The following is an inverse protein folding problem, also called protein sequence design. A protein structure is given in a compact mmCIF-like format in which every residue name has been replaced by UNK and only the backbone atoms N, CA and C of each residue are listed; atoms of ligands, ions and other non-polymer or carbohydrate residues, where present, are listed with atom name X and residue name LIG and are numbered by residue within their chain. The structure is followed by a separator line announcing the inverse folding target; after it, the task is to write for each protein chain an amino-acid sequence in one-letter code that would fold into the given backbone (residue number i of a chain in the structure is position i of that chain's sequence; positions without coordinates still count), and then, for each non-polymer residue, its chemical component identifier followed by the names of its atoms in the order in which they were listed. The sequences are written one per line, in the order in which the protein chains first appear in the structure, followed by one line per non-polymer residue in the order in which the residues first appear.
data_IF_066148017043
#
_entry.id   IF_066148017043
#
_cell.length_a   1.000
_cell.length_b   1.000
_cell.length_c   1.000
_cell.angle_alpha   90.00
_cell.angle_beta   90.00
_cell.angle_gamma   90.00
#
_symmetry.space_group_name_H-M   'P 1'
#
loop_
_entity.id
_entity.type
_entity.pdbx_description
1 polymer ?
#
# COMPACT_ATOMS: atom_id res chain seq x y z
N UNK A 1 33.19 -48.09 3.00
CA UNK A 1 31.83 -47.91 3.32
C UNK A 1 31.48 -46.83 4.45
N UNK A 2 31.14 -45.71 4.01
CA UNK A 2 29.88 -45.50 4.50
C UNK A 2 29.48 -44.39 3.41
N UNK A 3 28.28 -44.59 2.80
CA UNK A 3 27.37 -43.83 1.81
C UNK A 3 26.18 -44.20 3.02
N UNK A 4 25.60 -42.63 3.52
CA UNK A 4 24.76 -42.64 4.44
C UNK A 4 24.02 -40.94 4.94
N UNK A 5 24.40 -40.53 4.18
CA UNK A 5 24.14 -38.84 4.49
C UNK A 5 23.23 -37.87 4.05
N UNK A 6 22.88 -38.28 2.24
CA UNK A 6 22.45 -37.64 1.61
C UNK A 6 20.73 -37.69 1.45
N UNK A 7 20.59 -38.87 1.65
CA UNK A 7 19.16 -39.15 2.25
C UNK A 7 18.05 -38.34 3.33
N UNK A 8 18.69 -38.09 3.99
CA UNK A 8 17.80 -37.32 5.17
C UNK A 8 17.47 -35.72 5.47
N UNK A 9 19.21 -35.20 4.64
CA UNK A 9 18.85 -33.39 4.12
C UNK A 9 17.80 -33.63 3.22
N UNK A 10 17.46 -34.29 1.94
CA UNK A 10 16.72 -34.36 1.32
C UNK A 10 14.95 -34.58 1.76
N UNK A 11 14.86 -35.25 2.36
CA UNK A 11 13.57 -35.38 3.33
C UNK A 11 13.10 -34.04 4.10
N UNK A 12 14.29 -33.29 4.72
CA UNK A 12 13.90 -32.11 5.21
C UNK A 12 13.18 -31.57 4.35
N UNK A 13 13.90 -30.49 3.69
CA UNK A 13 13.95 -29.98 2.01
C UNK A 13 12.66 -29.79 1.40
N UNK A 14 12.15 -31.53 1.49
CA UNK A 14 10.60 -31.63 0.96
C UNK A 14 9.43 -31.08 1.64
N UNK A 15 9.91 -31.05 3.25
CA UNK A 15 8.61 -30.49 4.04
C UNK A 15 8.40 -29.30 4.24
N UNK A 16 9.77 -28.60 3.91
CA UNK A 16 10.00 -27.03 4.05
C UNK A 16 9.14 -26.44 2.70
N UNK A 17 9.37 -27.03 1.37
CA UNK A 17 8.78 -26.82 0.21
C UNK A 17 7.37 -27.14 -0.12
N UNK A 18 6.99 -27.66 1.01
CA UNK A 18 5.38 -28.35 0.89
C UNK A 18 4.78 -27.81 1.86
N UNK A 19 5.63 -26.66 2.46
CA UNK A 19 4.84 -25.30 3.72
C UNK A 19 4.60 -24.20 2.87
N UNK A 20 5.13 -23.89 2.07
CA UNK A 20 5.35 -23.01 1.01
C UNK A 20 3.92 -22.62 0.09
N UNK A 21 3.16 -23.95 -0.49
CA UNK A 21 2.74 -24.35 -1.50
C UNK A 21 0.84 -24.04 -1.16
N UNK A 22 0.65 -23.51 0.20
CA UNK A 22 -0.52 -23.52 0.84
C UNK A 22 -0.89 -22.37 0.92
N UNK A 23 -0.43 -21.31 0.35
CA UNK A 23 -0.88 -20.00 0.11
C UNK A 23 -1.71 -19.88 -0.84
N UNK A 24 -3.17 -20.00 -1.08
CA UNK A 24 -4.37 -19.95 -1.38
C UNK A 24 -4.27 -19.10 -2.77
N UNK A 25 -3.55 -19.72 -3.95
CA UNK A 25 -3.97 -18.08 -5.44
C UNK A 25 -5.04 -17.83 -5.87
N UNK A 26 -6.46 -17.78 -4.38
CA UNK A 26 -7.57 -17.30 -4.59
C UNK A 26 -7.18 -15.46 -5.08
N UNK A 27 -7.70 -15.64 -5.91
CA UNK A 27 -7.74 -13.87 -6.29
C UNK A 27 -9.10 -13.55 -4.96
N UNK A 28 -8.39 -12.16 -4.36
CA UNK A 28 -9.60 -12.08 -3.22
C UNK A 28 -10.99 -10.94 -4.27
N UNK A 29 -10.78 -11.09 -5.22
CA UNK A 29 -11.08 -9.94 -5.97
C UNK A 29 -12.98 -10.35 -6.02
N UNK A 30 -13.87 -8.99 -5.52
CA UNK A 30 -15.39 -9.44 -5.80
C UNK A 30 -15.81 -10.64 -4.31
N UNK A 31 -14.71 -11.02 -3.65
CA UNK A 31 -15.22 -11.32 -2.00
C UNK A 31 -15.88 -10.50 -1.26
N UNK A 32 -16.93 -11.18 -0.67
CA UNK A 32 -17.36 -10.17 0.52
C UNK A 32 -16.10 -9.86 1.71
N UNK A 33 -16.11 -8.84 2.32
CA UNK A 33 -15.40 -7.94 3.32
C UNK A 33 -15.81 -7.14 3.84
N UNK A 34 -14.96 -7.37 5.18
CA UNK A 34 -15.64 -5.89 6.61
C UNK A 34 -14.44 -5.64 6.50
N UNK A 35 -12.64 -5.92 6.35
CA UNK A 35 -11.80 -4.66 7.04
C UNK A 35 -11.09 -5.12 5.36
N UNK A 36 -9.87 -4.37 5.43
CA UNK A 36 -9.15 -4.65 4.04
C UNK A 36 -8.34 -5.63 4.24
N UNK A 37 -7.81 -5.94 5.42
CA UNK A 37 -6.98 -7.67 5.93
C UNK A 37 -8.06 -8.48 5.50
N UNK A 38 -9.17 -8.93 5.28
CA UNK A 38 -9.73 -9.78 4.54
C UNK A 38 -9.57 -10.13 2.99
N UNK A 39 -9.37 -8.87 2.75
CA UNK A 39 -9.12 -8.89 0.99
C UNK A 39 -7.44 -9.46 0.93
N UNK A 40 -6.31 -8.84 1.28
CA UNK A 40 -5.07 -8.62 2.08
C UNK A 40 -4.14 -7.92 0.92
N UNK A 41 -2.69 -8.02 0.81
CA UNK A 41 -2.09 -6.74 0.45
C UNK A 41 -2.25 -6.55 -1.53
N UNK A 42 -2.90 -6.00 -2.07
CA UNK A 42 -3.13 -5.04 -2.93
C UNK A 42 -4.62 -4.54 -3.32
N UNK A 43 -5.47 -5.41 -2.24
CA UNK A 43 -6.94 -4.97 -2.13
C UNK A 43 -7.60 -4.47 -1.05
N UNK A 44 -8.35 -3.67 -1.70
CA UNK A 44 -8.97 -2.97 -0.24
C UNK A 44 -10.76 -3.00 -0.16
N UNK A 45 -11.53 -3.30 1.02
CA UNK A 45 -12.83 -3.74 1.20
C UNK A 45 -13.58 -1.92 0.72
N UNK A 46 -14.15 -2.65 -0.09
CA UNK A 46 -14.56 -1.23 -0.83
C UNK A 46 -16.48 -1.98 -1.99
N UNK A 47 -17.16 -1.37 -1.41
CA UNK A 47 -17.70 -1.00 -0.16
C UNK A 47 -18.33 -2.26 1.09
N UNK A 48 -18.16 -3.07 0.52
CA UNK A 48 -17.92 -4.63 1.84
C UNK A 48 -17.55 -5.53 1.01
N UNK A 49 -16.75 -5.56 -0.24
CA UNK A 49 -16.21 -6.32 -1.36
C UNK A 49 -14.85 -6.38 -1.48
N UNK A 50 -14.28 -7.17 -1.48
CA UNK A 50 -12.76 -6.48 -2.02
C UNK A 50 -12.29 -6.25 -3.47
N UNK A 51 -11.56 -5.17 -3.86
CA UNK A 51 -11.86 -4.14 -4.96
C UNK A 51 -9.86 -4.21 -4.86
N UNK A 52 -9.79 -4.38 -6.32
CA UNK A 52 -8.25 -3.86 -6.75
C UNK A 52 -8.00 -2.70 -6.27
N UNK A 53 -6.55 -2.21 -5.53
CA UNK A 53 -6.56 -0.67 -5.63
C UNK A 53 -5.11 -0.53 -6.82
N UNK A 54 -5.63 0.73 -6.99
CA UNK A 54 -4.69 1.28 -8.32
C UNK A 54 -4.26 2.58 -7.87
N UNK A 55 -3.04 3.01 -8.85
CA UNK A 55 -2.94 4.46 -8.75
C UNK A 55 -2.45 4.82 -9.92
N UNK A 56 -2.77 4.14 -10.89
CA UNK A 56 -3.36 4.47 -12.74
C UNK A 56 -3.87 3.62 -12.67
N UNK A 57 -4.58 3.80 -14.34
CA UNK A 57 -5.82 3.07 -15.29
C UNK A 57 -4.54 1.92 -15.67
N UNK A 58 -3.39 2.19 -16.00
CA UNK A 58 -2.49 0.24 -16.07
C UNK A 58 -2.49 -0.81 -15.08
N UNK A 59 -2.56 -0.43 -13.68
CA UNK A 59 -2.52 -1.39 -12.96
C UNK A 59 -4.16 -2.27 -12.97
N UNK A 60 -4.84 -1.91 -13.70
CA UNK A 60 -6.27 -2.37 -13.74
C UNK A 60 -6.67 -3.56 -14.98
N UNK A 61 -7.54 -4.18 -14.89
CA UNK A 61 -7.66 -5.08 -15.86
C UNK A 61 -8.41 -4.53 -17.05
N UNK A 62 -8.05 -5.06 -18.33
CA UNK A 62 -8.84 -4.75 -19.74
C UNK A 62 -10.56 -3.90 -19.18
N UNK A 63 -10.51 -2.94 -19.79
CA UNK A 63 -11.80 -2.41 -19.41
C UNK A 63 -12.52 -1.58 -17.93
N UNK A 64 -11.17 -1.67 -17.54
CA UNK A 64 -11.40 -0.83 -15.81
C UNK A 64 -10.54 0.43 -15.92
N UNK A 65 -11.01 0.92 -14.92
CA UNK A 65 -10.05 2.78 -14.89
C UNK A 65 -9.90 2.58 -13.23
N UNK A 66 -9.01 3.48 -12.92
CA UNK A 66 -8.51 3.86 -11.55
C UNK A 66 -9.62 4.97 -10.77
N UNK A 67 -10.30 4.58 -10.72
CA UNK A 67 -11.43 6.04 -9.78
C UNK A 67 -11.09 6.03 -8.43
N UNK A 68 -11.08 7.02 -7.86
CA UNK A 68 -10.17 7.12 -5.95
C UNK A 68 -9.85 5.77 -5.49
N UNK A 69 -9.00 5.77 -6.60
CA UNK A 69 -7.71 4.51 -5.86
C UNK A 69 -8.44 3.23 -5.98
N UNK A 70 -9.31 2.87 -6.82
CA UNK A 70 -9.74 1.50 -6.84
C UNK A 70 -10.26 0.99 -8.37
N UNK A 71 -9.94 -0.22 -9.11
CA UNK A 71 -10.29 -0.16 -10.39
C UNK A 71 -11.80 -1.16 -10.48
N UNK A 72 -12.43 0.11 -11.27
CA UNK A 72 -13.65 0.37 -11.33
C UNK A 72 -14.25 0.05 -13.27
N UNK A 73 -15.09 -0.83 -13.03
CA UNK A 73 -15.89 -1.23 -14.71
C UNK A 73 -16.39 0.33 -15.04
N UNK A 74 -15.92 1.05 -16.01
CA UNK A 74 -17.03 2.20 -16.56
C UNK A 74 -18.86 1.82 -16.93
N UNK A 75 -19.38 2.16 -16.36
CA UNK A 75 -21.16 1.71 -15.89
C UNK A 75 -21.47 0.62 -14.95
N UNK A 76 -20.66 0.31 -14.22
CA UNK A 76 -21.13 -0.61 -13.28
C UNK A 76 -20.74 0.30 -11.80
N UNK A 77 -21.10 1.51 -11.86
CA UNK A 77 -20.89 2.16 -10.56
C UNK A 77 -22.34 1.28 -9.73
N UNK A 78 -21.57 0.50 -8.84
CA UNK A 78 -22.24 -0.22 -7.46
C UNK A 78 -23.98 -0.55 -8.26
N UNK A 79 -24.35 -1.73 -8.66
CA UNK A 79 -25.34 -2.50 -9.07
C UNK A 79 -25.85 -3.27 -7.52
N UNK A 80 -24.58 -3.38 -6.34
CA UNK A 80 -25.20 -3.92 -4.99
C UNK A 80 -25.17 -3.34 -3.94
N UNK A 81 -25.76 -1.61 -4.33
CA UNK A 81 -26.26 -1.11 -3.14
C UNK A 81 -28.33 -1.43 -3.55
N UNK A 82 -29.17 -2.02 -2.67
CA UNK A 82 -30.39 -2.43 -2.51
C UNK A 82 -30.42 -0.32 -2.69
N UNK A 83 -31.54 -0.17 -3.69
CA UNK A 83 -33.01 0.67 -3.92
C UNK A 83 -32.64 2.39 -3.37
N UNK A 84 -32.71 2.34 -5.02
CA UNK A 84 -33.46 3.79 -4.93
C UNK A 84 -34.85 3.71 -4.48
N UNK A 85 -36.06 4.71 -4.59
CA UNK A 85 -35.80 6.08 -5.50
C UNK A 85 -36.48 6.91 -4.39
N UNK A 86 -36.22 8.48 -4.50
CA UNK A 86 -37.37 9.29 -4.41
C UNK A 86 -36.87 10.98 -4.61
N UNK A 87 -37.24 11.55 -5.24
CA UNK A 87 -37.57 12.70 -5.98
C UNK A 87 -36.86 14.02 -5.23
N UNK A 88 -35.93 14.76 -5.90
CA UNK A 88 -35.45 16.04 -5.51
C UNK A 88 -36.40 17.09 -4.90
N UNK A 89 -35.94 17.71 -4.05
CA UNK A 89 -36.89 18.89 -3.82
C UNK A 89 -35.25 19.92 -3.88
N UNK A 90 -35.63 20.95 -4.84
CA UNK A 90 -35.25 21.40 -5.09
C UNK A 90 -34.21 22.79 -3.96
N UNK A 91 -32.98 22.00 -3.58
CA UNK A 91 -32.61 23.10 -2.23
C UNK A 91 -31.47 23.90 -2.64
N UNK A 92 -31.72 25.24 -2.56
CA UNK A 92 -31.54 26.09 -2.97
C UNK A 92 -29.98 26.21 -2.74
N UNK A 93 -28.80 26.58 -3.89
CA UNK A 93 -27.55 26.37 -3.62
C UNK A 93 -26.89 27.13 -2.26
N UNK A 94 -26.29 26.30 -1.33
CA UNK A 94 -25.71 26.53 -0.34
C UNK A 94 -24.02 26.65 -0.40
N UNK A 95 -23.74 27.99 -0.61
CA UNK A 95 -21.98 28.01 -0.53
C UNK A 95 -21.43 26.94 0.10
N UNK A 96 -20.60 25.78 -0.44
CA UNK A 96 -20.26 24.39 -0.26
C UNK A 96 -19.33 25.77 1.17
N UNK A 97 -19.55 24.67 2.06
CA UNK A 97 -18.73 24.77 3.11
C UNK A 97 -17.35 23.96 3.05
N UNK A 98 -16.40 25.41 3.65
CA UNK A 98 -14.96 24.89 3.49
C UNK A 98 -14.35 23.04 3.57
N UNK A 99 -14.52 22.46 2.48
CA UNK A 99 -14.05 21.39 3.15
C UNK A 99 -12.99 21.58 4.03
N UNK A 100 -13.62 21.05 5.40
CA UNK A 100 -12.73 20.35 6.69
C UNK A 100 -11.37 19.59 6.06
N UNK A 101 -11.56 18.21 5.02
CA UNK A 101 -10.10 17.93 4.41
C UNK A 101 -9.34 18.67 3.84
N UNK A 102 -9.90 19.94 3.08
CA UNK A 102 -9.15 20.73 2.26
C UNK A 102 -7.89 21.33 3.43
N UNK A 103 -8.47 21.65 4.64
CA UNK A 103 -7.68 22.41 5.37
C UNK A 103 -6.74 21.80 6.24
N UNK A 104 -7.22 20.59 6.99
CA UNK A 104 -6.37 19.24 6.94
C UNK A 104 -5.39 18.74 6.03
N UNK A 105 -5.67 18.26 4.79
CA UNK A 105 -4.58 18.13 3.58
C UNK A 105 -3.52 19.40 3.78
N UNK A 106 -3.82 20.56 3.91
CA UNK A 106 -2.91 21.78 4.05
C UNK A 106 -1.70 21.65 5.03
N UNK A 107 -2.67 21.48 6.23
CA UNK A 107 -1.94 20.80 7.74
C UNK A 107 -1.01 20.00 7.76
N UNK A 108 -1.03 18.85 7.52
CA UNK A 108 -0.27 17.65 7.11
C UNK A 108 0.67 18.02 6.27
N UNK A 109 0.56 18.64 4.86
CA UNK A 109 1.59 18.66 4.19
C UNK A 109 2.63 19.82 4.76
N UNK A 110 2.09 20.80 5.58
CA UNK A 110 3.02 21.85 6.93
C UNK A 110 3.88 20.60 7.28
N UNK A 111 3.25 19.95 7.92
CA UNK A 111 3.96 18.91 9.18
C UNK A 111 5.22 18.33 7.93
N UNK A 112 4.60 17.26 6.89
CA UNK A 112 5.60 16.80 6.05
C UNK A 112 6.85 17.60 5.91
N UNK A 113 6.82 19.08 5.84
CA UNK A 113 7.83 19.71 5.55
C UNK A 113 8.47 19.86 6.77
N UNK A 114 8.54 20.26 7.91
CA UNK A 114 9.14 20.49 8.81
C UNK A 114 9.92 19.29 9.32
N UNK A 115 9.21 18.12 9.30
CA UNK A 115 9.90 16.88 9.68
C UNK A 115 11.08 16.81 8.57
N UNK A 116 10.90 16.73 7.40
CA UNK A 116 12.30 16.31 5.92
C UNK A 116 13.03 17.80 6.58
N UNK A 117 13.01 19.14 7.03
CA UNK A 117 13.91 19.79 7.48
C UNK A 117 15.00 19.56 8.56
N UNK A 118 14.11 18.87 9.64
CA UNK A 118 14.66 18.06 10.90
C UNK A 118 15.35 17.17 10.93
N UNK A 119 14.97 16.26 9.69
CA UNK A 119 15.94 15.10 9.28
C UNK A 119 17.39 15.68 8.57
N UNK A 120 16.84 16.87 7.83
CA UNK A 120 17.87 17.08 7.30
C UNK A 120 19.02 17.80 8.03
N UNK A 121 18.37 18.60 9.02
CA UNK A 121 19.28 19.13 10.02
C UNK A 121 20.24 17.75 10.95
N UNK A 122 19.66 16.94 11.16
CA UNK A 122 20.13 15.77 12.46
C UNK A 122 21.03 15.42 11.15
N UNK A 123 21.11 15.14 9.38
CA UNK A 123 21.82 14.49 8.86
C UNK A 123 23.31 15.00 8.78
N UNK A 124 23.23 16.71 8.69
CA UNK A 124 23.98 17.53 8.86
C UNK A 124 24.61 18.12 9.93
N UNK A 125 24.55 17.16 11.68
CA UNK A 125 24.86 17.29 12.66
C UNK A 125 25.43 16.01 12.51
N UNK A 126 24.87 15.02 11.98
CA UNK A 126 26.07 13.77 11.80
C UNK A 126 27.37 13.68 10.96
N UNK A 127 27.08 13.93 10.14
CA UNK A 127 28.19 14.53 9.16
C UNK A 127 29.28 15.28 9.84
N UNK A 128 28.97 16.54 10.08
CA UNK A 128 29.83 17.39 11.02
C UNK A 128 30.58 16.77 12.55
N UNK A 129 29.76 15.71 13.64
CA UNK A 129 30.43 15.02 14.53
C UNK A 129 30.89 14.02 13.55
N UNK A 130 31.60 13.45 12.16
CA UNK A 130 32.03 12.90 11.66
C UNK A 130 33.45 13.24 11.13
N UNK A 131 33.91 14.21 11.54
CA UNK A 131 35.35 15.14 11.41
C UNK A 131 36.40 13.78 10.67
N UNK A 132 37.02 13.51 10.01
CA UNK A 132 37.87 12.68 9.22
C UNK A 132 39.26 12.85 10.04
N UNK A 133 39.27 11.40 11.02
CA UNK A 133 40.87 11.01 11.96
C UNK A 133 41.74 10.98 10.84
N UNK A 134 42.59 12.35 10.65
CA UNK A 134 43.85 12.01 9.95
C UNK A 134 44.72 10.48 9.88
N UNK A 135 44.73 10.58 8.01
CA UNK A 135 45.56 9.25 8.35
C UNK A 135 47.34 9.34 8.41
N UNK A 136 47.26 9.26 9.68
CA UNK A 136 49.05 9.61 10.31
C UNK A 136 49.93 9.05 8.42
N UNK A 137 50.72 10.05 8.04
CA UNK A 137 51.91 9.65 7.57
C UNK A 137 52.89 8.90 7.94
N UNK A 138 52.93 7.76 7.60
CA UNK A 138 54.18 7.11 7.99
C UNK A 138 55.09 6.44 6.54
N UNK A 139 55.80 7.56 6.59
CA UNK A 139 57.36 7.54 5.83
C UNK A 139 57.77 6.08 5.90
N UNK A 140 57.45 6.22 4.11
CA UNK A 140 59.55 4.94 3.94
C UNK A 140 60.10 4.27 4.66
N UNK A 141 60.53 2.93 4.38
CA UNK A 141 62.20 2.67 3.18
C UNK A 141 62.11 3.19 2.04
#
# INVERSE_FOLDING_TARGET
MPQGTHAAVLARLARIVALTLAVGCGDPLGKPCKTDDDCGPGFDCYPDMCVRVCTKNEECGQGETCYRYHCVVPGQEHVHGKASPAAQPAVRPVPPAPDATVAELRAIRRELELLRQEQKRLADLLDKGRAPSKPKAKSAP
#
